data_IF_165544564133
#
_entry.id   IF_165544564133
#
_cell.length_a   1.000
_cell.length_b   1.000
_cell.length_c   1.000
_cell.angle_alpha   90.00
_cell.angle_beta   90.00
_cell.angle_gamma   90.00
#
_symmetry.space_group_name_H-M   'P 1'
#
loop_
_entity.id
_entity.type
_entity.pdbx_description
1 polymer ?
#
# COMPACT_ATOMS: atom_id res chain seq x y z
N UNK A 1 -13.90 9.90 18.25
CA UNK A 1 -12.83 9.94 17.55
C UNK A 1 -11.70 10.63 17.35
N UNK A 2 -10.69 11.12 17.32
CA UNK A 2 -9.79 11.52 16.10
C UNK A 2 -9.54 10.35 15.51
N UNK A 3 -8.81 10.61 13.69
CA UNK A 3 -9.06 9.83 13.07
C UNK A 3 -6.99 9.65 12.98
N UNK A 4 -6.62 8.81 13.02
CA UNK A 4 -5.21 8.78 12.91
C UNK A 4 -4.87 8.94 11.36
N UNK A 5 -3.44 9.75 11.55
CA UNK A 5 -2.79 9.76 10.10
C UNK A 5 -3.28 8.50 9.08
N UNK A 6 -3.51 8.79 7.98
CA UNK A 6 -3.51 8.05 7.15
C UNK A 6 -4.98 7.61 7.07
N UNK A 7 -5.52 7.63 8.53
CA UNK A 7 -7.28 7.48 8.16
C UNK A 7 -8.44 8.12 7.43
N UNK A 8 -9.25 7.76 7.12
CA UNK A 8 -10.31 8.68 6.47
C UNK A 8 -11.36 7.88 6.70
N UNK A 9 -12.93 8.82 6.93
CA UNK A 9 -14.11 7.93 7.42
C UNK A 9 -15.09 7.61 6.14
N UNK A 10 -15.10 8.02 5.00
CA UNK A 10 -15.61 7.93 3.68
C UNK A 10 -15.10 6.13 3.14
N UNK A 11 -15.89 5.67 2.35
CA UNK A 11 -15.39 4.21 1.65
C UNK A 11 -15.10 4.22 0.45
N UNK A 12 -14.98 5.24 -0.07
CA UNK A 12 -14.60 5.54 -1.53
C UNK A 12 -13.14 5.97 -1.43
N UNK A 13 -12.34 6.01 -2.93
CA UNK A 13 -11.50 6.07 -3.10
C UNK A 13 -10.90 6.13 -4.57
N UNK A 14 -9.17 6.32 -4.82
CA UNK A 14 -8.45 6.09 -6.03
C UNK A 14 -7.65 4.97 -6.04
N UNK A 15 -7.77 4.56 -7.08
CA UNK A 15 -6.65 3.56 -7.58
C UNK A 15 -5.40 4.45 -8.05
N UNK A 16 -3.99 4.01 -7.43
CA UNK A 16 -3.00 4.85 -7.41
C UNK A 16 -2.82 6.29 -7.52
N UNK A 17 -1.80 7.11 -6.94
CA UNK A 17 -1.32 8.64 -6.87
C UNK A 17 -1.72 9.38 -7.95
N UNK A 18 -2.16 10.93 -7.87
CA UNK A 18 -2.31 11.62 -8.72
C UNK A 18 -3.66 12.28 -9.10
N UNK A 19 -4.81 11.46 -8.62
CA UNK A 19 -6.20 12.15 -8.91
C UNK A 19 -6.48 12.44 -7.44
N UNK A 20 -5.97 12.96 -6.49
CA UNK A 20 -6.43 13.03 -5.22
C UNK A 20 -7.01 14.98 -5.22
N UNK A 21 -6.34 15.10 -5.92
CA UNK A 21 -7.56 17.16 -5.94
C UNK A 21 -8.70 16.69 -5.92
N UNK A 22 -8.80 15.39 -7.00
CA UNK A 22 -10.08 15.46 -7.19
C UNK A 22 -11.13 14.94 -5.86
N UNK A 23 -10.60 14.69 -4.89
CA UNK A 23 -10.88 13.51 -3.55
C UNK A 23 -10.59 15.07 -2.88
N UNK A 24 -10.52 16.09 -2.66
CA UNK A 24 -10.53 17.44 -2.07
C UNK A 24 -11.48 18.40 -2.41
N UNK A 25 -13.25 18.54 -1.48
CA UNK A 25 -14.19 18.95 -1.95
C UNK A 25 -14.48 20.11 -0.19
N UNK A 26 -14.01 20.72 -0.85
CA UNK A 26 -14.35 22.57 0.41
C UNK A 26 -13.25 22.72 0.92
N UNK A 27 -12.34 22.13 0.97
CA UNK A 27 -10.80 22.15 1.46
C UNK A 27 -10.67 21.20 2.36
N UNK A 28 -11.57 20.21 2.09
CA UNK A 28 -11.56 18.95 2.99
C UNK A 28 -11.30 17.29 2.48
N UNK A 29 -10.35 17.02 2.58
CA UNK A 29 -10.31 15.40 1.89
C UNK A 29 -10.98 14.29 2.14
N UNK A 30 -11.40 13.39 1.39
CA UNK A 30 -12.59 12.50 1.51
C UNK A 30 -12.28 11.47 0.50
N UNK A 31 -11.82 10.38 1.36
CA UNK A 31 -11.63 9.04 0.81
C UNK A 31 -10.07 8.46 0.74
N UNK A 32 -9.83 8.02 0.19
CA UNK A 32 -8.62 6.96 0.67
C UNK A 32 -7.73 6.99 -1.10
N UNK A 33 -6.84 6.86 -1.02
CA UNK A 33 -5.62 6.61 -1.91
C UNK A 33 -4.89 5.12 -1.81
N UNK A 34 -5.32 4.38 -3.01
CA UNK A 34 -4.38 2.89 -3.06
C UNK A 34 -3.55 3.25 -3.66
N UNK A 35 -2.34 3.05 -2.92
CA UNK A 35 -0.82 2.68 -3.75
C UNK A 35 -0.27 1.18 -3.62
N UNK A 36 0.54 1.66 -5.35
CA UNK A 36 0.80 0.00 -5.12
C UNK A 36 2.46 -0.37 -5.42
N UNK A 37 2.98 -1.23 -4.59
CA UNK A 37 4.53 -1.40 -4.38
C UNK A 37 4.89 -2.77 -4.61
N UNK A 38 5.76 -2.67 -5.57
CA UNK A 38 6.37 -4.18 -5.34
C UNK A 38 8.00 -3.78 -4.78
N UNK A 39 8.08 -4.77 -3.78
CA UNK A 39 8.98 -5.18 -2.75
C UNK A 39 10.00 -5.91 -3.09
N UNK A 40 9.70 -7.56 -3.45
CA UNK A 40 10.60 -8.47 -4.12
C UNK A 40 10.73 -8.87 -2.67
N UNK A 41 11.15 -10.20 -2.43
CA UNK A 41 11.39 -10.96 -1.17
C UNK A 41 12.66 -11.48 -0.82
N UNK A 42 13.69 -10.08 -0.80
CA UNK A 42 14.83 -10.45 0.04
C UNK A 42 14.53 -9.91 0.94
N UNK A 43 14.78 -10.61 2.39
CA UNK A 43 14.33 -10.66 3.83
C UNK A 43 15.20 -9.41 4.53
N UNK A 44 16.57 -9.19 3.64
CA UNK A 44 17.09 -8.05 4.22
C UNK A 44 17.17 -6.33 3.67
N UNK A 45 16.23 -6.75 2.78
CA UNK A 45 16.10 -5.47 2.23
C UNK A 45 14.76 -4.46 3.11
N UNK A 46 15.41 -3.42 3.68
CA UNK A 46 15.18 -2.34 4.29
C UNK A 46 14.41 -1.02 3.95
N UNK A 47 14.27 -0.90 2.51
CA UNK A 47 13.41 -0.44 1.88
C UNK A 47 12.01 0.04 2.08
N UNK A 48 11.63 1.79 2.22
CA UNK A 48 10.50 1.74 2.78
C UNK A 48 9.89 2.83 1.93
N UNK A 49 8.79 3.34 2.28
CA UNK A 49 8.27 4.52 1.46
C UNK A 49 7.93 5.15 2.69
N UNK A 50 7.48 6.42 1.84
CA UNK A 50 7.08 7.52 2.79
C UNK A 50 5.73 8.45 1.87
N UNK A 51 4.95 7.97 2.73
CA UNK A 51 2.87 8.62 2.17
C UNK A 51 2.28 9.58 3.00
N UNK A 52 3.74 10.36 3.53
CA UNK A 52 3.19 11.65 4.25
C UNK A 52 2.82 12.68 3.29
N UNK A 53 3.26 12.93 1.91
CA UNK A 53 2.44 13.88 0.84
C UNK A 53 0.86 13.13 0.62
N UNK A 54 0.51 12.61 0.98
CA UNK A 54 -0.91 12.40 0.77
C UNK A 54 -1.21 12.41 2.05
N UNK A 55 -1.17 11.82 3.12
CA UNK A 55 -1.48 11.27 4.74
C UNK A 55 -1.90 12.81 5.27
N UNK A 56 -0.76 14.06 4.77
CA UNK A 56 -0.91 15.18 5.34
C UNK A 56 -1.96 16.17 5.05
N UNK A 57 -2.11 15.39 3.88
CA UNK A 57 -3.86 16.34 3.04
C UNK A 57 -4.83 15.86 3.67
N UNK A 58 -5.42 14.89 4.81
CA UNK A 58 -5.96 14.04 5.36
C UNK A 58 -6.53 12.99 4.75
N UNK A 59 -6.16 12.73 3.86
CA UNK A 59 -6.59 11.73 3.14
C UNK A 59 -6.17 10.13 3.47
N UNK A 60 -7.15 9.31 3.60
CA UNK A 60 -6.94 7.87 3.96
C UNK A 60 -5.69 7.27 2.82
N UNK A 61 -5.07 6.11 3.67
CA UNK A 61 -3.93 5.34 2.99
C UNK A 61 -3.70 4.27 2.61
N UNK A 62 -4.18 3.37 1.61
CA UNK A 62 -4.24 2.17 1.66
C UNK A 62 -3.02 1.65 0.96
N UNK A 63 -1.76 0.70 1.38
CA UNK A 63 -0.50 0.33 0.84
C UNK A 63 -0.94 -1.25 -0.06
N UNK A 64 -0.82 -1.33 -0.61
CA UNK A 64 -1.06 -2.98 -1.19
C UNK A 64 0.52 -3.59 -1.99
N UNK A 65 1.28 -4.18 -1.12
CA UNK A 65 2.48 -4.98 -1.51
C UNK A 65 2.17 -5.70 -2.33
N UNK A 66 3.31 -5.63 -2.89
CA UNK A 66 3.22 -7.18 -4.11
C UNK A 66 4.77 -7.63 -4.28
N UNK A 67 5.11 -9.03 -4.52
CA UNK A 67 6.66 -9.46 -5.07
C UNK A 67 7.04 -9.12 -6.15
N UNK A 68 6.06 -8.81 -6.87
CA UNK A 68 5.93 -8.17 -8.18
C UNK A 68 4.66 -8.19 -8.90
N UNK A 69 4.98 -8.10 -10.33
CA UNK A 69 3.63 -7.49 -11.38
C UNK A 69 4.04 -8.64 -12.11
N UNK A 70 2.24 -9.01 -12.73
CA UNK A 70 2.36 -9.86 -13.53
C UNK A 70 2.82 -11.07 -13.67
N UNK A 71 3.37 -11.61 -14.24
CA UNK A 71 3.98 -13.59 -14.60
C UNK A 71 4.74 -13.57 -13.19
N UNK A 72 5.25 -12.54 -13.07
CA UNK A 72 6.13 -13.35 -11.51
C UNK A 72 5.65 -13.10 -10.61
N UNK A 73 4.04 -13.19 -10.68
CA UNK A 73 3.55 -13.04 -9.04
C UNK A 73 3.53 -12.23 -8.21
N UNK A 74 2.53 -11.92 -7.68
CA UNK A 74 2.63 -10.74 -6.80
C UNK A 74 2.42 -11.51 -5.39
N UNK A 75 2.57 -12.79 -5.52
CA UNK A 75 2.98 -13.40 -3.68
C UNK A 75 3.91 -14.41 -4.63
N UNK A 76 5.12 -14.33 -3.91
CA UNK A 76 6.28 -15.98 -4.28
C UNK A 76 6.10 -17.40 -4.12
N UNK A 77 6.84 -17.68 -4.65
CA UNK A 77 6.57 -19.35 -4.35
C UNK A 77 6.29 -19.62 -2.47
N UNK A 78 5.95 -20.72 -2.02
CA UNK A 78 5.87 -20.85 -0.61
C UNK A 78 6.93 -21.25 -0.23
N UNK A 79 8.34 -21.64 -1.01
CA UNK A 79 9.47 -21.71 -0.45
C UNK A 79 10.18 -19.80 -0.14
N UNK A 80 9.19 -19.28 -0.17
CA UNK A 80 9.89 -18.02 -0.24
C UNK A 80 8.97 -17.00 0.94
N UNK A 81 7.94 -17.49 0.94
CA UNK A 81 6.75 -16.94 2.09
C UNK A 81 8.16 -16.19 3.27
N UNK A 82 9.08 -17.40 4.34
CA UNK A 82 9.67 -16.50 5.18
C UNK A 82 9.93 -15.06 4.86
N UNK A 83 10.97 -15.21 3.99
CA UNK A 83 11.91 -14.08 3.59
C UNK A 83 10.86 -12.86 2.72
N UNK A 84 9.64 -13.33 1.95
CA UNK A 84 8.70 -12.18 1.70
C UNK A 84 8.26 -11.68 2.84
N UNK A 85 7.71 -12.49 3.86
CA UNK A 85 6.57 -11.69 5.57
C UNK A 85 8.18 -10.75 5.76
N UNK A 86 9.25 -11.27 5.69
CA UNK A 86 10.22 -10.56 6.78
C UNK A 86 10.37 -9.33 5.65
N UNK A 87 10.42 -9.56 4.64
CA UNK A 87 10.40 -7.90 3.77
C UNK A 87 9.44 -6.85 3.77
N UNK A 88 7.73 -7.30 4.15
CA UNK A 88 6.89 -6.97 4.14
C UNK A 88 7.17 -6.39 5.86
N UNK A 89 7.29 -6.92 6.38
CA UNK A 89 7.74 -6.45 8.15
C UNK A 89 8.42 -4.97 7.90
N UNK A 90 9.75 -5.07 7.26
CA UNK A 90 10.70 -4.26 7.17
C UNK A 90 10.12 -3.40 6.71
N UNK A 91 9.43 -3.33 5.69
CA UNK A 91 9.00 -2.30 4.28
C UNK A 91 7.81 -1.68 5.22
N UNK A 92 6.74 -1.87 6.16
CA UNK A 92 5.80 -1.71 6.96
C UNK A 92 6.53 -0.92 7.91
N UNK A 93 7.55 -1.50 8.78
CA UNK A 93 8.29 -0.66 9.82
C UNK A 93 8.71 0.39 9.56
N UNK A 94 9.14 0.87 8.33
CA UNK A 94 9.93 1.98 7.93
C UNK A 94 8.78 2.92 6.92
N UNK A 95 8.06 2.29 7.01
CA UNK A 95 7.21 3.33 5.97
C UNK A 95 6.48 4.39 6.70
N UNK A 96 5.99 5.64 6.23
CA UNK A 96 5.55 6.49 7.18
C UNK A 96 4.02 6.86 6.13
N UNK A 97 3.06 7.08 7.41
CA UNK A 97 1.89 8.11 6.81
C UNK A 97 0.65 6.64 5.74
N UNK A 98 0.90 5.76 5.90
CA UNK A 98 -0.04 4.77 5.70
C UNK A 98 -0.83 3.87 6.92
N UNK A 99 -2.02 3.69 6.49
CA UNK A 99 -3.22 3.03 7.76
C UNK A 99 -3.54 1.76 7.39
N UNK A 100 -3.42 1.67 6.13
CA UNK A 100 -4.23 -0.23 5.49
C UNK A 100 -3.07 -0.80 5.06
N UNK A 101 -2.40 -1.61 5.10
CA UNK A 101 -1.65 -2.88 4.53
C UNK A 101 -2.30 -3.91 4.16
N UNK A 102 -2.06 -3.78 2.67
CA UNK A 102 -2.60 -5.28 1.72
C UNK A 102 -1.54 -5.85 1.71
N UNK A 103 -1.53 -7.36 1.19
CA UNK A 103 -0.42 -8.14 0.92
C UNK A 103 -0.82 -9.09 -0.45
N UNK A 104 0.07 -8.89 -1.70
CA UNK A 104 -0.73 -9.67 -2.79
C UNK A 104 -1.62 -8.59 -3.56
N UNK A 105 -1.80 -8.80 -4.75
CA UNK A 105 -3.12 -8.60 -5.89
C UNK A 105 -3.44 -9.77 -6.47
N UNK A 106 -4.95 -9.50 -6.32
CA UNK A 106 -5.29 -10.82 -7.46
C UNK A 106 -4.77 -12.50 -7.25
N UNK A 107 -4.31 -12.56 -6.13
CA UNK A 107 -4.00 -14.00 -5.70
C UNK A 107 -4.72 -14.96 -6.12
N UNK A 108 -5.59 -15.38 -6.99
CA UNK A 108 -6.40 -16.49 -7.56
C UNK A 108 -6.44 -15.73 -9.06
N UNK A 109 -5.56 -15.14 -9.85
CA UNK A 109 -5.70 -14.96 -11.27
C UNK A 109 -4.30 -15.45 -11.88
N UNK A 110 -5.01 -16.07 -12.55
CA UNK A 110 -3.61 -16.82 -13.66
C UNK A 110 -2.92 -16.22 -13.83
N UNK A 111 -2.98 -14.85 -14.27
CA UNK A 111 -2.23 -14.18 -15.12
C UNK A 111 -1.06 -13.15 -13.79
N UNK A 112 -1.24 -13.52 -12.30
CA UNK A 112 -0.66 -12.90 -11.63
C UNK A 112 0.30 -13.99 -10.54
N UNK A 113 0.48 -14.75 -11.16
CA UNK A 113 0.60 -16.43 -10.49
C UNK A 113 2.71 -16.60 -11.18
#
# INVERSE_FOLDING_TARGET
MPFHKGENRFIYGLHDPGGEHLMIVNGQAKGWVLVTEEIGSEANDRGSADYRNIADRGLGVIVRLNQSYGSNGTIPREERYPEFAQRVANFVAGSQGAHIWLIGNEMNLEREQ
#
